data_IF_024609146955
#
_entry.id   IF_024609146955
#
_cell.length_a   1.000
_cell.length_b   1.000
_cell.length_c   1.000
_cell.angle_alpha   90.00
_cell.angle_beta   90.00
_cell.angle_gamma   90.00
#
_symmetry.space_group_name_H-M   'P 1'
#
loop_
_entity.id
_entity.type
_entity.pdbx_description
1 polymer ?
#
# COMPACT_ATOMS: atom_id res chain seq x y z
N UNK A 1 -50.64 -1.82 40.93
CA UNK A 1 -50.97 -0.43 40.42
C UNK A 1 -50.06 0.55 39.80
N UNK A 2 -50.72 1.13 39.35
CA UNK A 2 -50.61 2.13 37.99
C UNK A 2 -49.04 2.95 37.95
N UNK A 3 -49.02 2.83 36.45
CA UNK A 3 -48.39 4.36 36.18
C UNK A 3 -47.91 4.75 34.74
N UNK A 4 -49.10 5.35 33.87
CA UNK A 4 -49.36 5.65 32.51
C UNK A 4 -47.96 6.85 33.06
N UNK A 5 -48.01 7.23 31.15
CA UNK A 5 -48.04 8.93 30.33
C UNK A 5 -46.61 9.17 29.96
N UNK A 6 -46.73 9.50 28.70
CA UNK A 6 -45.58 10.31 28.24
C UNK A 6 -45.61 10.39 26.60
N UNK A 7 -46.99 10.72 25.85
CA UNK A 7 -46.73 11.36 24.86
C UNK A 7 -46.31 12.42 24.42
N UNK A 8 -45.35 12.41 23.74
CA UNK A 8 -44.94 14.48 23.05
C UNK A 8 -44.92 14.16 21.41
N UNK A 9 -45.54 14.33 21.12
CA UNK A 9 -46.11 15.10 19.39
C UNK A 9 -44.81 15.67 19.63
N UNK A 10 -44.28 16.14 18.32
CA UNK A 10 -43.19 16.67 17.62
C UNK A 10 -42.66 16.52 16.02
N UNK A 11 -43.91 17.42 15.44
CA UNK A 11 -44.08 18.15 14.19
C UNK A 11 -42.98 18.57 13.55
N UNK A 12 -42.25 18.26 13.11
CA UNK A 12 -41.00 19.17 12.36
C UNK A 12 -40.78 19.12 10.92
N UNK A 13 -41.34 18.90 10.01
CA UNK A 13 -41.28 19.13 8.20
C UNK A 13 -39.46 19.56 8.44
N UNK A 14 -38.98 18.76 7.38
CA UNK A 14 -37.40 19.57 6.92
C UNK A 14 -37.37 18.82 5.45
N UNK A 15 -38.16 19.16 4.19
CA UNK A 15 -38.18 18.41 3.00
C UNK A 15 -36.41 18.72 2.70
N UNK A 16 -35.33 17.71 2.26
CA UNK A 16 -34.04 17.67 1.99
C UNK A 16 -34.24 18.30 0.64
N UNK A 17 -34.02 19.12 0.43
CA UNK A 17 -33.73 19.93 -1.03
C UNK A 17 -33.13 19.32 -1.89
N UNK A 18 -33.40 18.37 -2.47
CA UNK A 18 -32.29 17.86 -3.55
C UNK A 18 -31.99 18.66 -4.47
N UNK A 19 -30.90 18.66 -4.21
CA UNK A 19 -30.16 19.87 -5.10
C UNK A 19 -29.52 18.77 -6.33
N UNK A 20 -29.98 18.53 -7.70
CA UNK A 20 -29.40 18.01 -8.49
C UNK A 20 -28.35 18.24 -8.78
N UNK A 21 -26.96 17.49 -8.55
CA UNK A 21 -25.58 17.41 -8.99
C UNK A 21 -25.57 17.48 -10.38
N UNK A 22 -24.82 17.95 -11.24
CA UNK A 22 -24.40 17.83 -12.52
C UNK A 22 -23.56 17.12 -12.82
N UNK A 23 -23.85 15.72 -13.09
CA UNK A 23 -23.36 14.23 -13.69
C UNK A 23 -21.79 14.60 -14.29
N UNK A 24 -21.11 15.36 -13.63
CA UNK A 24 -19.68 14.66 -13.87
C UNK A 24 -18.89 14.31 -12.65
N UNK A 25 -18.96 13.62 -12.63
CA UNK A 25 -17.81 12.83 -11.62
C UNK A 25 -16.13 12.74 -12.13
N UNK A 26 -15.60 13.61 -12.54
CA UNK A 26 -14.50 13.62 -12.66
C UNK A 26 -13.38 12.53 -12.30
N UNK A 27 -12.80 11.34 -13.16
CA UNK A 27 -12.48 9.79 -12.73
C UNK A 27 -11.24 10.38 -11.19
N UNK A 28 -11.62 10.34 -10.05
CA UNK A 28 -10.70 10.53 -9.06
C UNK A 28 -9.44 10.43 -9.27
N UNK A 29 -8.30 11.41 -9.33
CA UNK A 29 -7.24 11.26 -9.39
C UNK A 29 -6.44 10.38 -8.64
N UNK A 30 -5.83 9.15 -9.23
CA UNK A 30 -5.40 8.43 -8.17
C UNK A 30 -4.58 8.99 -7.25
N UNK A 31 -4.47 8.70 -5.80
CA UNK A 31 -4.19 9.37 -4.69
C UNK A 31 -2.31 9.49 -5.23
N UNK A 32 -2.40 10.86 -4.86
CA UNK A 32 -0.35 11.01 -5.38
C UNK A 32 -0.05 10.38 -4.54
N UNK A 33 1.36 9.68 -5.00
CA UNK A 33 2.27 8.57 -4.65
C UNK A 33 3.10 9.72 -3.97
N UNK A 34 3.24 9.51 -2.64
CA UNK A 34 4.31 10.04 -1.74
C UNK A 34 5.74 9.59 -2.39
N UNK A 35 6.96 10.73 -2.54
CA UNK A 35 8.38 10.05 -2.97
C UNK A 35 8.61 9.11 -1.96
N UNK A 36 9.53 7.94 -2.98
CA UNK A 36 10.18 6.95 -1.72
C UNK A 36 11.75 6.74 -2.23
N UNK A 37 12.35 5.91 -1.37
CA UNK A 37 13.30 4.92 -2.08
C UNK A 37 12.81 3.81 -1.81
N UNK A 38 13.91 2.95 -3.34
CA UNK A 38 13.52 1.76 -3.64
C UNK A 38 14.39 0.86 -3.96
N UNK A 39 14.36 0.01 -3.13
CA UNK A 39 15.81 -1.04 -3.28
C UNK A 39 14.31 -2.45 -4.31
N UNK A 40 15.32 -2.68 -4.74
CA UNK A 40 14.81 -3.81 -6.07
C UNK A 40 15.75 -5.48 -6.02
N UNK A 41 14.99 -6.32 -5.37
CA UNK A 41 15.83 -7.81 -5.57
C UNK A 41 14.76 -8.92 -4.72
N UNK A 42 15.30 -9.76 -5.26
CA UNK A 42 14.63 -11.20 -5.12
C UNK A 42 14.86 -11.38 -3.59
N UNK A 43 15.82 -10.76 -2.46
CA UNK A 43 15.98 -10.72 -1.05
C UNK A 43 15.89 -12.27 -0.52
N UNK A 44 15.81 -13.50 -1.22
CA UNK A 44 15.99 -14.51 -0.58
C UNK A 44 17.04 -14.64 0.73
N UNK A 45 16.16 -15.38 1.64
CA UNK A 45 17.07 -15.44 2.63
C UNK A 45 17.51 -13.65 3.69
N UNK A 46 17.30 -12.57 2.92
CA UNK A 46 17.85 -11.38 3.43
C UNK A 46 18.65 -10.99 4.64
N UNK A 47 19.98 -11.91 3.63
CA UNK A 47 20.57 -11.90 3.98
C UNK A 47 22.06 -10.59 4.60
N UNK A 48 23.19 -10.40 5.52
CA UNK A 48 23.70 -9.35 5.59
C UNK A 48 23.79 -8.37 4.18
N UNK A 49 24.26 -9.31 3.22
CA UNK A 49 24.33 -8.13 1.98
C UNK A 49 22.94 -7.93 1.67
N UNK A 50 22.19 -8.00 1.47
CA UNK A 50 20.66 -7.35 1.69
C UNK A 50 20.46 -6.37 2.53
N UNK A 51 20.55 -6.73 3.69
CA UNK A 51 20.31 -5.60 4.76
C UNK A 51 21.03 -4.37 4.50
N UNK A 52 22.31 -4.75 4.23
CA UNK A 52 23.25 -3.81 3.70
C UNK A 52 22.68 -2.53 2.36
N UNK A 53 22.02 -3.12 1.41
CA UNK A 53 21.65 -2.28 0.80
C UNK A 53 20.23 -1.53 1.36
N UNK A 54 18.95 -2.27 1.59
CA UNK A 54 18.18 -1.91 2.62
C UNK A 54 18.60 -0.69 3.80
N UNK A 55 20.17 -0.78 4.21
CA UNK A 55 20.06 -0.11 5.29
C UNK A 55 20.64 1.47 4.72
N UNK A 56 21.42 0.97 3.14
CA UNK A 56 21.81 2.04 2.18
C UNK A 56 20.94 3.04 2.12
N UNK A 57 20.01 2.12 1.77
CA UNK A 57 18.38 2.82 0.64
C UNK A 57 17.90 4.11 2.32
N UNK A 58 17.80 3.44 3.48
CA UNK A 58 17.66 4.39 4.73
C UNK A 58 18.74 5.34 4.80
N UNK A 59 19.63 5.38 4.52
CA UNK A 59 20.27 6.60 4.97
C UNK A 59 20.18 7.42 3.64
N UNK A 60 19.93 7.07 2.67
CA UNK A 60 20.33 7.95 1.42
C UNK A 60 18.28 8.54 1.03
N UNK A 61 17.31 7.98 2.03
CA UNK A 61 16.29 8.25 1.65
C UNK A 61 15.77 9.97 2.78
N UNK A 62 16.64 10.22 3.36
CA UNK A 62 16.79 11.35 4.50
C UNK A 62 15.43 11.92 4.88
N UNK A 63 14.39 10.88 5.52
CA UNK A 63 12.89 10.71 5.82
C UNK A 63 11.70 10.17 4.89
N UNK A 64 12.64 10.03 3.98
CA UNK A 64 11.37 9.73 3.38
C UNK A 64 11.16 7.70 3.51
N UNK A 65 9.88 7.30 3.26
CA UNK A 65 9.44 5.98 3.15
C UNK A 65 10.43 4.90 2.16
N UNK A 66 11.46 4.20 2.91
CA UNK A 66 12.02 2.62 1.74
C UNK A 66 10.86 1.67 1.21
N UNK A 67 11.01 1.32 0.42
CA UNK A 67 10.28 0.34 -0.39
C UNK A 67 10.69 -1.07 -0.85
N UNK A 68 10.91 -2.21 -0.21
CA UNK A 68 11.51 -3.05 -0.89
C UNK A 68 10.91 -3.79 -1.95
N UNK A 69 11.05 -3.49 -3.23
CA UNK A 69 10.44 -4.21 -4.15
C UNK A 69 11.19 -5.68 -4.86
N UNK A 70 10.26 -6.62 -4.22
CA UNK A 70 10.60 -7.69 -4.78
C UNK A 70 9.43 -9.09 -5.44
N UNK A 71 9.44 -10.42 -5.29
CA UNK A 71 9.34 -11.40 -5.91
C UNK A 71 8.98 -12.14 -5.37
N UNK A 72 7.49 -13.11 -5.63
CA UNK A 72 7.78 -14.67 -5.24
C UNK A 72 8.56 -15.77 -5.88
N UNK A 73 8.98 -16.59 -4.50
CA UNK A 73 10.31 -17.43 -5.26
C UNK A 73 9.73 -18.39 -6.40
N UNK A 74 10.22 -18.73 -7.16
CA UNK A 74 10.08 -19.50 -8.48
C UNK A 74 10.74 -20.48 -9.29
N UNK A 75 11.23 -20.77 -7.59
CA UNK A 75 12.40 -22.63 -7.45
C UNK A 75 12.92 -22.37 -6.11
N UNK A 76 13.80 -23.24 -5.88
CA UNK A 76 14.25 -23.43 -4.75
C UNK A 76 14.66 -21.95 -4.27
N UNK A 77 13.86 -21.76 -2.81
CA UNK A 77 14.47 -20.84 -1.81
C UNK A 77 14.86 -20.91 -0.60
N UNK A 78 15.50 -20.10 -0.21
CA UNK A 78 15.88 -20.35 1.49
C UNK A 78 14.58 -19.92 2.19
N UNK A 79 13.89 -19.11 2.08
CA UNK A 79 12.51 -18.47 2.73
C UNK A 79 11.06 -18.72 2.12
N UNK A 80 10.26 -19.24 2.80
CA UNK A 80 8.80 -19.07 1.80
C UNK A 80 8.75 -17.31 2.18
N UNK A 81 7.57 -17.27 1.34
CA UNK A 81 6.97 -15.78 0.63
C UNK A 81 7.10 -15.12 2.12
N UNK A 82 6.01 -15.93 2.95
CA UNK A 82 5.61 -14.89 4.39
C UNK A 82 6.85 -14.87 5.16
N UNK A 83 7.77 -15.49 5.02
CA UNK A 83 8.46 -15.48 5.96
C UNK A 83 9.85 -14.48 5.66
N UNK A 84 10.11 -14.53 4.15
CA UNK A 84 10.86 -13.20 3.97
C UNK A 84 9.89 -12.11 3.61
N UNK A 85 8.53 -11.73 3.39
CA UNK A 85 7.96 -10.16 3.48
C UNK A 85 7.94 -9.98 4.92
N UNK A 86 8.12 -10.82 6.31
CA UNK A 86 8.39 -10.49 7.62
C UNK A 86 9.51 -10.08 7.81
N UNK A 87 10.99 -10.68 7.59
CA UNK A 87 11.78 -10.01 7.37
C UNK A 87 12.57 -8.84 6.84
N UNK A 88 11.80 -8.56 5.27
CA UNK A 88 11.51 -7.57 4.46
C UNK A 88 11.20 -6.15 5.39
N UNK A 89 10.17 -6.70 6.11
CA UNK A 89 9.50 -5.66 6.86
C UNK A 89 10.23 -5.15 8.24
N UNK A 90 11.25 -5.81 8.59
CA UNK A 90 12.06 -5.30 10.02
C UNK A 90 12.79 -4.15 9.07
N UNK A 91 13.25 -3.93 8.03
CA UNK A 91 14.75 -3.39 7.26
C UNK A 91 13.57 -2.28 5.89
N UNK A 92 12.61 -2.41 5.97
CA UNK A 92 12.04 -1.05 5.20
C UNK A 92 10.42 -1.22 5.88
N UNK A 93 9.81 0.11 5.14
CA UNK A 93 8.50 0.24 5.52
C UNK A 93 7.48 -0.12 4.57
N UNK A 94 7.62 -0.48 3.63
CA UNK A 94 6.84 -1.08 2.53
C UNK A 94 7.72 -2.24 2.08
N UNK A 95 6.60 -3.43 1.80
CA UNK A 95 7.30 -4.81 0.83
C UNK A 95 5.92 -4.48 -0.02
N UNK A 96 6.92 -4.06 -1.28
CA UNK A 96 5.90 -4.47 -2.51
C UNK A 96 6.43 -6.09 -3.28
N UNK A 97 5.49 -7.21 -3.52
CA UNK A 97 5.65 -8.19 -3.96
C UNK A 97 5.15 -8.04 -5.31
N UNK A 98 6.06 -8.01 -6.11
CA UNK A 98 5.39 -7.27 -7.71
C UNK A 98 5.09 -9.25 -8.84
N UNK A 99 3.96 -9.03 -9.18
CA UNK A 99 3.87 -10.43 -9.98
C UNK A 99 4.70 -10.12 -11.12
N UNK A 100 5.34 -11.39 -11.16
CA UNK A 100 6.47 -12.15 -12.19
C UNK A 100 6.07 -11.65 -13.25
N UNK A 101 4.68 -12.44 -13.73
CA UNK A 101 4.09 -12.10 -15.14
C UNK A 101 3.98 -10.93 -15.52
N UNK A 102 3.65 -10.07 -14.67
CA UNK A 102 3.48 -8.74 -14.90
C UNK A 102 4.70 -8.10 -15.74
N UNK A 103 6.49 -8.62 -15.44
CA UNK A 103 7.65 -7.81 -15.41
C UNK A 103 8.52 -7.97 -16.28
N UNK A 104 8.38 -9.78 -16.15
CA UNK A 104 9.12 -10.34 -16.55
C UNK A 104 9.45 -10.08 -18.45
N UNK A 105 8.80 -9.97 -19.10
CA UNK A 105 9.14 -9.18 -20.56
C UNK A 105 9.13 -7.56 -20.67
N UNK A 106 9.02 -7.23 -19.41
CA UNK A 106 9.63 -5.46 -20.10
C UNK A 106 11.17 -5.12 -20.17
N UNK A 107 11.18 -4.36 -20.77
CA UNK A 107 12.80 -3.82 -20.85
C UNK A 107 13.01 -3.20 -20.07
N UNK A 108 14.45 -2.58 -19.79
CA UNK A 108 14.54 -1.84 -18.52
C UNK A 108 14.11 -0.25 -18.42
N UNK A 109 13.87 0.22 -19.81
CA UNK A 109 13.59 1.62 -19.97
C UNK A 109 11.84 1.51 -19.61
N UNK A 110 10.81 0.10 -20.17
CA UNK A 110 9.85 0.08 -19.15
C UNK A 110 10.21 0.07 -18.17
N UNK A 111 10.83 -1.18 -17.21
CA UNK A 111 10.82 -1.46 -16.07
C UNK A 111 10.32 -0.01 -14.73
N UNK A 112 11.65 0.80 -15.43
CA UNK A 112 11.05 2.36 -14.59
C UNK A 112 10.39 3.71 -15.03
N UNK A 113 9.69 2.76 -15.71
CA UNK A 113 8.58 4.06 -16.40
C UNK A 113 6.62 3.84 -15.03
#
# INVERSE_FOLDING_TARGET
>A
MPSRAGVRTGTRSGTARCVPGDGSSSPARPPERMPRVVTVGRFDGVHRGHQFLLAEARRLAGGLPVAAYTFPPRGPSLLTLAAKERLLREHADEVVVARWEDIRGLGAEEFVR
#
